data_IF_570582951067
#
_entry.id   IF_570582951067
#
_cell.length_a   1.000
_cell.length_b   1.000
_cell.length_c   1.000
_cell.angle_alpha   90.00
_cell.angle_beta   90.00
_cell.angle_gamma   90.00
#
_symmetry.space_group_name_H-M   'P 1'
#
loop_
_entity.id
_entity.type
_entity.pdbx_description
1 polymer ?
#
# COMPACT_ATOMS: atom_id res chain seq x y z
N UNK A 1 -12.69 1.72 36.54
CA UNK A 1 -13.44 1.95 35.13
C UNK A 1 -13.13 1.64 34.11
N UNK A 2 -12.74 0.86 33.36
CA UNK A 2 -12.32 0.41 32.06
C UNK A 2 -13.00 0.91 31.21
N UNK A 3 -12.15 2.46 30.78
CA UNK A 3 -12.55 2.91 29.57
C UNK A 3 -12.49 2.24 28.66
N UNK A 4 -13.52 1.72 27.72
CA UNK A 4 -13.84 1.10 26.25
C UNK A 4 -12.93 1.21 25.36
N UNK A 5 -11.63 1.61 25.41
CA UNK A 5 -10.75 1.80 24.15
C UNK A 5 -11.62 1.70 22.69
N UNK A 6 -12.24 2.29 22.40
CA UNK A 6 -12.85 2.59 21.03
C UNK A 6 -12.19 2.40 19.83
N UNK A 7 -11.97 0.98 19.47
CA UNK A 7 -11.49 0.33 18.26
C UNK A 7 -11.85 1.06 17.10
N UNK A 8 -11.35 2.15 16.60
CA UNK A 8 -11.63 2.94 15.46
C UNK A 8 -11.44 1.83 14.18
N UNK A 9 -12.67 2.10 13.39
CA UNK A 9 -13.08 0.40 12.50
C UNK A 9 -12.49 1.46 11.05
N UNK A 10 -12.64 2.93 11.03
CA UNK A 10 -11.92 3.49 9.53
C UNK A 10 -11.14 4.74 9.99
N UNK A 11 -10.10 4.51 9.28
CA UNK A 11 -9.25 6.02 9.11
C UNK A 11 -9.85 7.00 8.57
N UNK A 12 -9.91 8.24 8.93
CA UNK A 12 -10.43 9.36 8.53
C UNK A 12 -9.80 9.95 7.08
N UNK A 13 -10.51 9.98 6.00
CA UNK A 13 -10.20 10.55 4.64
C UNK A 13 -8.73 11.06 4.27
N UNK A 14 -8.60 12.27 4.99
CA UNK A 14 -7.17 12.88 5.26
C UNK A 14 -6.33 12.54 6.03
N UNK A 15 -6.43 11.29 7.19
CA UNK A 15 -5.57 10.73 7.61
C UNK A 15 -5.26 9.67 6.67
N UNK A 16 -5.76 8.94 5.73
CA UNK A 16 -5.46 7.66 4.99
C UNK A 16 -4.58 8.37 4.25
N UNK A 17 -5.03 9.71 3.13
CA UNK A 17 -4.08 10.52 2.18
C UNK A 17 -2.89 10.73 2.83
N UNK A 18 -2.71 11.25 3.65
CA UNK A 18 -1.19 11.38 4.27
C UNK A 18 -0.62 10.00 4.46
N UNK A 19 -1.11 9.26 4.69
CA UNK A 19 -0.42 7.44 4.87
C UNK A 19 -0.06 7.54 3.12
N UNK A 20 -0.36 7.57 2.06
CA UNK A 20 -0.41 7.35 0.96
C UNK A 20 0.27 8.38 0.36
N UNK A 21 0.31 9.42 0.71
CA UNK A 21 1.32 10.35 0.34
C UNK A 21 2.65 10.21 1.00
N UNK A 22 2.66 10.03 2.38
CA UNK A 22 4.32 9.37 3.05
C UNK A 22 4.57 8.35 2.57
N UNK A 23 4.07 7.30 1.81
CA UNK A 23 4.46 6.28 1.37
C UNK A 23 5.09 6.48 -0.15
N UNK A 24 4.64 7.03 -0.68
CA UNK A 24 4.92 7.49 -2.35
C UNK A 24 5.81 8.08 -2.02
N UNK A 25 6.24 9.47 -1.03
CA UNK A 25 7.34 10.18 -0.96
C UNK A 25 8.33 9.09 -0.32
N UNK A 26 8.44 8.28 0.88
CA UNK A 26 9.35 7.17 0.88
C UNK A 26 9.82 6.74 -0.29
N UNK A 27 8.87 6.12 -1.21
CA UNK A 27 9.64 4.94 -2.11
C UNK A 27 10.27 6.18 -3.04
N UNK A 28 9.83 7.24 -3.48
CA UNK A 28 10.95 7.95 -3.87
C UNK A 28 12.55 8.23 -3.60
N UNK A 29 12.26 8.89 -2.23
CA UNK A 29 13.80 8.82 -1.75
C UNK A 29 14.83 7.52 -1.59
N UNK A 30 13.69 6.24 -1.68
CA UNK A 30 14.12 4.84 -1.82
C UNK A 30 14.90 4.83 -3.36
N UNK A 31 14.39 4.79 -4.03
CA UNK A 31 14.94 5.47 -5.45
C UNK A 31 15.86 6.06 -6.12
N UNK A 32 15.95 7.57 -4.86
CA UNK A 32 17.22 8.25 -5.07
C UNK A 32 18.46 7.70 -4.21
N UNK A 33 17.86 7.16 -3.23
CA UNK A 33 19.23 6.61 -2.29
C UNK A 33 20.16 5.59 -2.97
N UNK A 34 18.99 4.06 -3.62
CA UNK A 34 19.37 3.80 -4.39
C UNK A 34 20.17 3.86 -5.88
N UNK A 35 20.12 4.61 -6.35
CA UNK A 35 20.57 5.28 -7.50
C UNK A 35 22.12 5.67 -7.15
N UNK A 36 21.95 7.02 -6.25
CA UNK A 36 23.19 7.35 -5.49
C UNK A 36 24.27 6.01 -5.29
N UNK A 37 23.66 5.29 -4.56
CA UNK A 37 24.76 4.20 -3.97
C UNK A 37 25.11 3.58 -4.96
N UNK A 38 24.64 3.26 -6.12
CA UNK A 38 24.85 2.13 -7.33
C UNK A 38 26.09 2.94 -8.14
N UNK A 39 25.57 4.46 -8.00
CA UNK A 39 26.76 5.35 -9.34
C UNK A 39 25.98 5.76 -10.68
N UNK A 40 24.68 4.94 -10.45
CA UNK A 40 23.79 5.60 -11.71
C UNK A 40 23.65 7.00 -11.57
N UNK A 41 24.27 7.87 -12.93
CA UNK A 41 24.03 9.07 -13.35
C UNK A 41 23.08 9.09 -14.05
N UNK A 42 22.54 8.10 -15.01
CA UNK A 42 21.24 8.63 -16.17
C UNK A 42 20.14 8.01 -15.32
N UNK A 43 18.87 8.41 -15.32
CA UNK A 43 17.39 8.07 -14.97
C UNK A 43 17.41 6.68 -15.31
N UNK A 44 17.64 6.10 -16.68
CA UNK A 44 17.64 5.08 -17.84
C UNK A 44 18.06 4.13 -16.69
N UNK A 45 19.73 4.23 -16.58
CA UNK A 45 20.45 3.27 -15.84
C UNK A 45 20.18 2.85 -14.30
N UNK A 46 19.28 4.06 -13.56
CA UNK A 46 18.76 4.08 -12.35
C UNK A 46 17.16 3.20 -12.46
N UNK A 47 16.69 3.21 -13.75
CA UNK A 47 15.46 2.37 -13.95
C UNK A 47 16.10 1.10 -13.99
N UNK A 48 16.76 0.39 -14.66
CA UNK A 48 17.24 -0.67 -15.07
C UNK A 48 17.47 -1.61 -13.96
N UNK A 49 18.51 -1.07 -13.08
CA UNK A 49 18.95 -1.29 -11.85
C UNK A 49 17.98 -1.85 -10.57
N UNK A 50 16.89 -0.86 -11.10
CA UNK A 50 15.49 -0.48 -9.98
C UNK A 50 14.34 -1.86 -10.45
N UNK A 51 14.80 -2.36 -10.95
CA UNK A 51 13.56 -3.44 -11.06
C UNK A 51 13.07 -4.29 -9.72
N UNK A 52 14.53 -4.23 -8.64
CA UNK A 52 14.33 -4.71 -7.43
C UNK A 52 13.48 -3.77 -6.68
N UNK A 53 13.90 -2.57 -7.10
CA UNK A 53 12.58 -1.04 -5.97
C UNK A 53 11.18 -1.36 -6.59
N UNK A 54 11.00 -2.03 -7.65
CA UNK A 54 9.71 -2.21 -8.18
C UNK A 54 8.69 -3.12 -7.07
N UNK A 55 9.44 -4.36 -6.51
CA UNK A 55 8.90 -5.46 -5.67
C UNK A 55 8.97 -4.61 -4.17
N UNK A 56 10.56 -3.95 -3.75
CA UNK A 56 10.72 -3.69 -2.72
C UNK A 56 9.28 -2.40 -2.57
N UNK A 57 9.08 -1.67 -3.45
CA UNK A 57 8.46 -0.46 -3.95
C UNK A 57 6.59 -0.79 -3.06
N UNK A 58 6.32 -1.84 -3.70
CA UNK A 58 4.95 -2.52 -3.52
C UNK A 58 4.96 -2.86 -2.51
N UNK A 59 5.81 -3.25 -1.29
CA UNK A 59 5.97 -3.97 -0.16
C UNK A 59 5.77 -2.10 1.05
N UNK A 60 6.17 -1.41 0.33
CA UNK A 60 6.23 -0.10 1.28
C UNK A 60 4.71 0.60 1.18
N UNK A 61 3.96 0.22 -0.13
CA UNK A 61 2.63 0.81 0.06
C UNK A 61 1.69 -0.37 0.82
N UNK A 62 2.49 -1.81 1.45
CA UNK A 62 1.43 -2.76 2.17
C UNK A 62 2.33 -2.19 3.65
N UNK A 63 3.34 -2.15 4.22
CA UNK A 63 4.01 -2.00 5.06
C UNK A 63 3.56 -0.54 5.82
N UNK A 64 3.93 0.26 4.83
CA UNK A 64 3.57 2.16 5.67
C UNK A 64 2.21 2.06 6.37
N UNK A 65 1.05 1.92 5.25
CA UNK A 65 -0.30 1.95 6.17
C UNK A 65 -0.29 0.60 6.78
N UNK A 66 0.16 -0.68 7.02
CA UNK A 66 -0.03 -1.93 7.77
C UNK A 66 0.61 -1.26 9.42
N UNK A 67 1.75 -1.04 9.12
CA UNK A 67 2.80 -0.26 10.40
C UNK A 67 1.62 1.09 11.30
N UNK A 68 0.90 1.62 10.33
CA UNK A 68 0.57 3.00 10.42
C UNK A 68 -0.94 2.34 11.38
N UNK A 69 -1.53 1.44 10.85
CA UNK A 69 -2.74 0.82 11.30
C UNK A 69 -2.67 0.03 12.67
N UNK A 70 -1.72 -0.23 12.69
CA UNK A 70 -1.18 -1.32 14.21
C UNK A 70 -1.01 -0.04 15.14
N UNK A 71 -0.18 1.05 14.57
CA UNK A 71 -0.15 1.92 15.65
C UNK A 71 -0.83 2.51 16.26
N UNK A 72 -2.06 2.81 15.50
CA UNK A 72 -3.28 3.71 15.74
C UNK A 72 -4.59 2.75 16.40
N UNK A 73 -3.95 1.41 16.37
CA UNK A 73 -5.00 -0.01 16.91
C UNK A 73 -5.75 0.08 15.93
N UNK A 74 -6.42 0.63 14.59
CA UNK A 74 -7.30 0.26 14.00
C UNK A 74 -7.74 -1.36 13.54
N UNK A 75 -8.85 -1.91 13.54
CA UNK A 75 -8.97 -2.92 12.92
C UNK A 75 -8.61 -3.30 11.57
N UNK A 76 -7.79 -3.84 11.53
CA UNK A 76 -6.89 -4.35 10.30
C UNK A 76 -7.63 -4.88 8.96
N UNK A 77 -8.65 -6.27 9.48
CA UNK A 77 -9.13 -6.56 8.16
C UNK A 77 -10.44 -5.61 7.88
N UNK A 78 -10.90 -4.89 8.25
CA UNK A 78 -11.58 -4.11 8.17
C UNK A 78 -11.19 -2.75 7.18
N UNK A 79 -9.81 -2.09 7.89
CA UNK A 79 -8.92 -1.09 6.86
C UNK A 79 -8.50 -1.77 5.18
N UNK A 80 -8.02 -2.88 5.80
CA UNK A 80 -7.52 -3.43 4.08
C UNK A 80 -8.70 -4.35 3.56
N UNK A 81 -10.13 -4.19 4.33
CA UNK A 81 -11.12 -4.83 3.58
C UNK A 81 -10.70 -6.57 3.17
N UNK A 82 -10.09 -6.97 4.22
CA UNK A 82 -9.56 -8.86 3.75
C UNK A 82 -11.09 -9.31 4.06
N UNK A 83 -12.19 -8.67 4.43
CA UNK A 83 -13.36 -9.60 3.86
C UNK A 83 -12.78 -10.80 2.66
N UNK A 84 -14.02 -11.46 2.85
CA UNK A 84 -13.95 -12.54 1.35
C UNK A 84 -14.78 -12.24 0.96
N UNK A 85 -14.58 -12.02 -0.84
CA UNK A 85 -15.52 -11.22 -1.52
C UNK A 85 -16.93 -12.58 -1.66
N UNK A 86 -17.90 -12.35 -1.46
CA UNK A 86 -19.01 -13.12 -2.07
C UNK A 86 -19.02 -14.18 -3.63
N UNK A 87 -18.64 -15.27 -3.55
CA UNK A 87 -18.85 -16.24 -5.03
C UNK A 87 -19.49 -15.95 -5.70
N UNK A 88 -21.01 -15.42 -5.39
CA UNK A 88 -21.66 -15.21 -7.00
C UNK A 88 -21.19 -13.93 -7.31
N UNK A 89 -20.73 -12.69 -6.62
CA UNK A 89 -19.63 -11.37 -7.35
C UNK A 89 -18.67 -11.78 -7.97
N UNK A 90 -17.97 -12.71 -7.27
CA UNK A 90 -16.42 -13.01 -7.89
C UNK A 90 -16.98 -13.95 -9.20
N UNK A 91 -18.08 -14.54 -9.63
CA UNK A 91 -18.24 -15.95 -10.78
C UNK A 91 -18.63 -14.14 -11.73
N UNK A 92 -19.19 -13.37 -11.27
CA UNK A 92 -20.31 -12.46 -12.38
C UNK A 92 -19.33 -11.14 -12.84
N UNK A 93 -17.72 -11.10 -11.79
CA UNK A 93 -16.82 -9.90 -12.54
C UNK A 93 -15.75 -10.91 -13.40
N UNK A 94 -15.84 -12.07 -13.31
CA UNK A 94 -14.98 -13.25 -14.27
C UNK A 94 -15.90 -13.19 -15.67
N UNK A 95 -16.99 -13.28 -15.68
CA UNK A 95 -18.26 -12.97 -17.23
C UNK A 95 -17.74 -11.56 -17.29
N UNK A 96 -18.47 -10.78 -16.49
CA UNK A 96 -18.18 -9.42 -17.40
C UNK A 96 -16.66 -8.68 -18.12
N UNK A 97 -15.66 -9.75 -17.02
CA UNK A 97 -14.07 -9.31 -17.65
C UNK A 97 -14.28 -9.73 -19.21
N UNK A 98 -14.65 -11.05 -18.70
CA UNK A 98 -14.94 -12.30 -20.33
C UNK A 98 -15.58 -11.50 -21.21
N UNK A 99 -16.46 -11.04 -21.17
CA UNK A 99 -17.44 -9.72 -22.24
C UNK A 99 -17.33 -8.54 -22.44
N UNK A 100 -15.40 -8.00 -21.93
CA UNK A 100 -15.28 -6.62 -22.04
C UNK A 100 -13.81 -6.84 -23.20
N UNK A 101 -13.36 -7.69 -23.05
CA UNK A 101 -11.96 -8.51 -23.79
C UNK A 101 -12.32 -9.00 -25.04
#
# INVERSE_FOLDING_TARGET
MDDPKEIKHFPEPVEALIVVLASFFFLILMIIAVGAISGAQEPTEMIENSRSIYIFGGLVFILFPLVYARLKKYDLAKVFRLNPVPVPVLYLSVVYGLGLT
#
